data_IF_596454473433
#
_entry.id   IF_596454473433
#
_cell.length_a   1.000
_cell.length_b   1.000
_cell.length_c   1.000
_cell.angle_alpha   90.00
_cell.angle_beta   90.00
_cell.angle_gamma   90.00
#
_symmetry.space_group_name_H-M   'P 1'
#
loop_
_entity.id
_entity.type
_entity.pdbx_description
1 polymer ?
#
# COMPACT_ATOMS: atom_id res chain seq x y z
N UNK A 1 -13.43 -1.30 6.33
CA UNK A 1 -12.51 -0.69 6.75
C UNK A 1 -10.91 -1.63 7.31
N UNK A 2 -9.83 -1.23 6.32
CA UNK A 2 -8.86 -1.98 6.48
C UNK A 2 -7.66 -0.71 7.08
N UNK A 3 -6.82 -1.13 7.63
CA UNK A 3 -5.43 -0.62 8.44
C UNK A 3 -4.18 -1.22 8.53
N UNK A 4 -3.66 -0.30 7.56
CA UNK A 4 -1.94 -0.84 7.45
C UNK A 4 -1.30 -0.45 7.80
N UNK A 5 0.44 -0.75 7.85
CA UNK A 5 1.39 -0.38 8.37
C UNK A 5 2.98 -0.40 7.77
N UNK A 6 3.55 0.36 7.57
CA UNK A 6 5.25 -0.62 7.10
C UNK A 6 5.92 -0.85 8.00
N UNK A 7 6.71 -1.74 7.85
CA UNK A 7 7.38 -2.47 8.69
C UNK A 7 8.49 -2.52 9.47
N UNK A 8 8.81 -0.77 9.09
CA UNK A 8 9.37 -0.12 10.39
C UNK A 8 8.39 0.65 11.95
N UNK A 9 7.11 0.41 11.13
CA UNK A 9 6.12 0.89 12.26
C UNK A 9 5.96 2.92 12.16
N UNK A 10 7.19 3.48 11.12
CA UNK A 10 7.33 5.07 11.49
C UNK A 10 5.54 5.65 10.19
N UNK A 11 5.21 4.52 9.90
CA UNK A 11 3.72 4.90 8.90
C UNK A 11 2.73 3.98 9.44
N UNK A 12 1.50 4.59 9.11
CA UNK A 12 0.54 4.01 9.53
C UNK A 12 -0.82 4.10 8.40
N UNK A 13 -1.78 3.00 8.03
CA UNK A 13 -2.42 4.22 7.04
C UNK A 13 -4.25 3.26 7.17
N UNK A 14 -5.09 3.79 6.69
CA UNK A 14 -6.61 3.35 6.85
C UNK A 14 -7.25 3.60 5.41
N UNK A 15 -7.71 2.66 5.35
CA UNK A 15 -8.71 2.71 3.80
C UNK A 15 -10.18 2.37 4.55
N UNK A 16 -10.66 3.31 4.32
CA UNK A 16 -12.29 3.15 4.61
C UNK A 16 -13.26 2.50 3.63
N UNK A 17 -13.04 2.78 2.40
CA UNK A 17 -13.65 2.02 1.09
C UNK A 17 -13.82 0.62 0.86
N UNK A 18 -13.98 -0.21 -0.21
CA UNK A 18 -13.34 -1.48 -0.85
C UNK A 18 -11.68 -1.32 -1.49
N UNK A 19 -11.37 -2.49 -1.50
CA UNK A 19 -9.94 -2.73 -2.34
C UNK A 19 -10.89 -3.47 -3.25
N UNK A 20 -10.05 -2.59 -4.67
CA UNK A 20 -11.06 -3.11 -6.22
C UNK A 20 -9.88 -3.88 -7.06
N UNK A 21 -9.88 -4.78 -7.98
CA UNK A 21 -8.80 -4.75 -9.63
C UNK A 21 -7.61 -5.22 -8.60
N UNK A 22 -7.73 -6.59 -8.02
CA UNK A 22 -6.71 -7.24 -6.97
C UNK A 22 -6.02 -8.01 -8.23
N UNK A 23 -4.75 -7.68 -8.21
CA UNK A 23 -3.95 -8.15 -9.73
C UNK A 23 -2.45 -8.38 -8.92
N UNK A 24 -1.93 -8.99 -9.67
CA UNK A 24 -0.29 -9.50 -9.59
C UNK A 24 0.31 -8.83 -10.46
N UNK A 25 1.09 -7.55 -10.43
CA UNK A 25 1.30 -7.13 -11.04
C UNK A 25 3.13 -7.73 -11.03
N UNK A 26 3.62 -7.98 -12.53
CA UNK A 26 4.47 -8.01 -12.83
C UNK A 26 6.08 -7.77 -13.58
N UNK A 27 5.93 -5.76 -13.42
CA UNK A 27 6.33 -4.97 -13.26
C UNK A 27 7.91 -5.39 -12.94
N UNK A 28 9.01 -4.82 -13.44
CA UNK A 28 10.33 -4.75 -12.83
C UNK A 28 10.28 -4.02 -11.56
N UNK A 29 9.99 -2.95 -11.45
CA UNK A 29 9.86 -2.36 -9.90
C UNK A 29 9.09 -2.88 -9.12
N UNK A 30 8.16 -3.50 -9.79
CA UNK A 30 7.57 -4.11 -8.61
C UNK A 30 7.96 -5.60 -7.45
N UNK A 31 8.68 -6.48 -8.68
CA UNK A 31 9.35 -7.32 -8.41
C UNK A 31 10.74 -7.06 -7.51
N UNK A 32 11.28 -6.05 -7.91
CA UNK A 32 12.15 -5.70 -7.52
C UNK A 32 11.83 -5.07 -5.98
N UNK A 33 10.91 -4.11 -5.76
CA UNK A 33 10.05 -3.62 -4.47
C UNK A 33 9.90 -5.13 -3.38
N UNK A 34 9.43 -6.07 -3.90
CA UNK A 34 8.71 -7.37 -2.80
C UNK A 34 10.00 -7.93 -2.95
N UNK A 35 11.11 -7.91 -3.72
CA UNK A 35 11.77 -9.31 -3.74
C UNK A 35 11.33 -10.57 -4.02
N UNK A 36 10.18 -10.29 -4.84
CA UNK A 36 9.19 -12.37 -5.30
C UNK A 36 8.77 -11.91 -6.66
N UNK A 37 8.62 -13.26 -7.23
CA UNK A 37 8.17 -13.11 -8.87
C UNK A 37 6.55 -12.10 -9.63
N UNK A 38 6.13 -11.59 -8.32
CA UNK A 38 5.22 -10.18 -8.67
C UNK A 38 4.64 -10.18 -7.20
N UNK A 39 4.42 -8.26 -7.16
CA UNK A 39 3.80 -7.72 -6.11
C UNK A 39 2.45 -8.32 -6.37
N UNK A 40 1.19 -8.27 -5.22
CA UNK A 40 -0.08 -8.37 -5.12
C UNK A 40 -0.36 -6.88 -5.08
N UNK A 41 -1.06 -6.30 -5.79
CA UNK A 41 -1.62 -4.93 -5.54
C UNK A 41 -3.20 -5.07 -5.49
N UNK A 42 -4.01 -3.99 -4.98
CA UNK A 42 -4.88 -3.38 -5.54
C UNK A 42 -5.31 -2.05 -5.26
N UNK A 43 -6.16 -1.20 -6.19
CA UNK A 43 -7.13 0.12 -6.13
C UNK A 43 -8.09 0.12 -4.96
N UNK A 44 -7.92 1.46 -4.40
CA UNK A 44 -8.44 2.33 -3.46
C UNK A 44 -9.31 3.98 -4.04
N UNK A 45 -10.19 4.22 -3.86
CA UNK A 45 -9.93 6.00 -3.51
C UNK A 45 -9.22 6.68 -3.08
N UNK A 46 -8.88 7.82 -3.16
CA UNK A 46 -8.24 8.59 -2.75
C UNK A 46 -8.69 9.35 -1.63
N UNK A 47 -9.66 9.68 -1.71
CA UNK A 47 -10.98 9.99 -0.52
C UNK A 47 -11.39 9.32 0.16
N UNK A 48 -11.09 7.35 0.01
CA UNK A 48 -11.01 6.78 1.30
C UNK A 48 -9.56 6.44 1.84
N UNK A 49 -8.82 6.98 1.62
CA UNK A 49 -8.04 6.14 1.94
C UNK A 49 -6.81 7.68 2.59
N UNK A 50 -6.18 7.35 3.80
CA UNK A 50 -5.67 8.40 4.92
C UNK A 50 -4.47 7.70 5.49
N UNK A 51 -3.31 8.71 5.72
CA UNK A 51 -2.50 8.34 6.37
C UNK A 51 -2.30 8.92 7.69
N UNK A 52 -2.77 7.61 9.25
CA UNK A 52 -2.86 7.78 10.32
C UNK A 52 -1.70 7.98 11.01
N UNK A 53 -0.44 7.89 10.62
CA UNK A 53 0.64 7.98 11.03
C UNK A 53 1.66 8.33 9.73
N UNK A 54 2.83 9.01 9.91
CA UNK A 54 3.54 9.71 9.09
C UNK A 54 5.10 10.46 9.52
N UNK A 55 6.16 9.03 8.78
CA UNK A 55 7.21 9.24 9.02
C UNK A 55 7.64 10.84 8.41
N UNK A 56 8.37 11.26 8.75
CA UNK A 56 9.39 12.52 8.47
C UNK A 56 9.84 12.72 6.88
N UNK A 57 10.41 11.22 6.58
CA UNK A 57 11.20 11.38 4.96
C UNK A 57 9.96 10.90 3.88
N UNK A 58 8.45 10.96 4.67
CA UNK A 58 7.34 10.34 3.70
C UNK A 58 7.13 11.48 2.80
N UNK A 59 7.72 12.22 1.57
CA UNK A 59 7.90 12.98 0.48
C UNK A 59 6.37 12.83 0.51
#
# INVERSE_FOLDING_TARGET
>A
MYTGSCLCGEVAVEIKGAISSIIHCHCSLCRKNSGTAFATNGFVNTDEFSVTKRASKLS
#
